data_IF_258556884857
#
_entry.id   IF_258556884857
#
_cell.length_a   1.000
_cell.length_b   1.000
_cell.length_c   1.000
_cell.angle_alpha   90.00
_cell.angle_beta   90.00
_cell.angle_gamma   90.00
#
_symmetry.space_group_name_H-M   'P 1'
#
loop_
_entity.id
_entity.type
_entity.pdbx_description
1 polymer ?
#
# COMPACT_ATOMS: atom_id res chain seq x y z
N UNK A 1 38.21 14.86 11.13
CA UNK A 1 36.40 14.43 11.97
C UNK A 1 35.60 13.67 11.21
N UNK A 2 35.58 12.56 11.77
CA UNK A 2 34.97 10.63 11.08
C UNK A 2 33.46 11.70 11.59
N UNK A 3 32.04 11.88 10.72
CA UNK A 3 30.65 11.99 10.67
C UNK A 3 30.42 10.50 10.64
N UNK A 4 30.16 10.43 11.76
CA UNK A 4 29.32 9.34 12.62
C UNK A 4 27.63 9.15 11.57
N UNK A 5 27.70 7.96 10.60
CA UNK A 5 26.42 8.02 10.16
C UNK A 5 26.23 6.70 10.82
N UNK A 6 25.16 6.83 11.75
CA UNK A 6 24.02 5.86 12.33
C UNK A 6 22.89 5.98 11.43
N UNK A 7 22.64 5.37 10.13
CA UNK A 7 21.88 4.92 9.52
C UNK A 7 20.68 4.50 10.64
N UNK A 8 19.51 4.80 11.20
CA UNK A 8 18.52 4.91 12.28
C UNK A 8 18.13 3.18 11.04
N UNK A 9 18.07 2.21 11.16
CA UNK A 9 17.46 1.18 10.55
C UNK A 9 15.73 1.38 10.46
N UNK A 10 15.27 1.65 10.01
CA UNK A 10 13.72 1.75 9.71
C UNK A 10 12.88 0.27 10.68
N UNK A 11 12.48 -0.19 11.20
CA UNK A 11 12.08 -1.29 12.18
C UNK A 11 11.50 -1.61 10.76
N UNK A 12 11.94 -2.73 9.93
CA UNK A 12 11.56 -3.29 9.00
C UNK A 12 10.25 -4.44 9.06
N UNK A 13 10.04 -4.77 10.83
CA UNK A 13 9.85 -6.06 10.87
C UNK A 13 8.30 -5.03 10.97
N UNK A 14 8.22 -3.70 11.49
CA UNK A 14 6.61 -3.13 11.72
C UNK A 14 6.52 -2.47 10.42
N UNK A 15 7.15 -2.30 8.84
CA UNK A 15 7.29 -1.82 7.33
C UNK A 15 6.73 -3.51 6.57
N UNK A 16 7.17 -4.91 7.32
CA UNK A 16 6.89 -6.04 7.00
C UNK A 16 5.38 -6.28 7.24
N UNK A 17 4.99 -6.36 8.28
CA UNK A 17 3.79 -6.85 8.95
C UNK A 17 2.56 -5.70 8.49
N UNK A 18 3.02 -3.98 8.48
CA UNK A 18 2.03 -3.67 7.27
C UNK A 18 1.75 -3.80 5.71
N UNK A 19 2.99 -3.93 5.53
CA UNK A 19 2.79 -4.84 3.72
C UNK A 19 2.03 -6.04 3.62
N UNK A 20 2.52 -7.05 4.88
CA UNK A 20 1.31 -8.05 5.03
C UNK A 20 0.17 -8.42 5.23
N UNK A 21 -0.42 -7.58 5.47
CA UNK A 21 -1.56 -7.63 5.63
C UNK A 21 -2.43 -6.16 4.91
N UNK A 22 -1.93 -5.52 4.22
CA UNK A 22 -2.15 -4.50 3.57
C UNK A 22 -2.32 -4.62 1.81
N UNK A 23 -1.30 -5.83 1.48
CA UNK A 23 -1.37 -6.13 0.09
C UNK A 23 -2.09 -7.64 -0.58
N UNK A 24 -2.74 -8.59 0.34
CA UNK A 24 -2.82 -9.56 -0.48
C UNK A 24 -4.83 -9.74 -0.36
N UNK A 25 -5.20 -8.78 0.49
CA UNK A 25 -6.70 -8.90 0.43
C UNK A 25 -7.61 -7.55 0.43
N UNK A 26 -8.73 -7.81 0.17
CA UNK A 26 -9.64 -6.44 0.09
C UNK A 26 -9.70 -5.63 1.62
N UNK A 27 -9.42 -4.66 0.84
CA UNK A 27 -9.57 -3.69 2.73
C UNK A 27 -11.16 -3.32 3.04
N UNK A 28 -11.70 -3.96 4.27
CA UNK A 28 -12.51 -3.81 5.13
C UNK A 28 -12.70 -2.89 6.19
N UNK A 29 -14.01 -2.43 6.06
CA UNK A 29 -14.13 -1.18 7.17
C UNK A 29 -15.56 -1.61 7.96
N UNK A 30 -15.31 -1.36 9.48
CA UNK A 30 -16.90 -1.22 10.23
C UNK A 30 -17.87 -0.42 9.49
N UNK A 31 -19.53 -0.11 9.97
CA UNK A 31 -20.32 1.46 9.65
C UNK A 31 -19.74 2.45 10.25
N UNK A 32 -18.76 2.50 11.23
CA UNK A 32 -18.27 3.37 12.13
C UNK A 32 -17.06 3.68 11.35
N UNK A 33 -16.44 3.46 10.27
CA UNK A 33 -15.68 3.58 9.56
C UNK A 33 -14.24 3.22 9.86
N UNK A 34 -14.33 2.59 11.00
CA UNK A 34 -12.74 2.02 11.31
C UNK A 34 -12.52 0.59 10.40
N UNK A 35 -10.72 0.61 10.53
CA UNK A 35 -10.76 -0.34 9.50
C UNK A 35 -10.09 -2.07 10.36
N UNK A 36 -11.03 -2.99 9.38
CA UNK A 36 -10.80 -4.10 9.87
C UNK A 36 -10.21 -5.16 8.90
N UNK A 37 -8.87 -4.91 8.61
CA UNK A 37 -8.25 -5.63 7.86
C UNK A 37 -7.59 -7.03 8.18
N UNK A 38 -7.69 -7.44 9.31
CA UNK A 38 -7.32 -8.80 10.09
C UNK A 38 -8.54 -9.12 11.05
N UNK A 39 -8.56 -10.28 11.48
CA UNK A 39 -9.43 -10.91 12.65
C UNK A 39 -8.95 -12.03 12.95
N UNK A 40 -9.35 -12.26 14.20
CA UNK A 40 -8.72 -13.84 15.06
C UNK A 40 -9.51 -14.67 14.12
N UNK A 41 -8.64 -15.81 13.84
CA UNK A 41 -9.14 -17.18 13.05
C UNK A 41 -9.63 -17.90 14.42
N UNK A 42 -10.52 -19.16 14.35
CA UNK A 42 -11.03 -20.38 14.76
C UNK A 42 -9.45 -20.92 15.56
N UNK A 43 -8.53 -20.69 14.89
CA UNK A 43 -7.00 -21.37 15.35
C UNK A 43 -6.50 -20.52 16.57
N UNK A 44 -6.96 -19.12 16.41
CA UNK A 44 -6.75 -18.40 17.66
C UNK A 44 -5.75 -17.09 17.01
N UNK A 45 -5.47 -17.89 15.77
CA UNK A 45 -4.21 -17.09 14.84
C UNK A 45 -4.85 -15.58 14.44
N UNK A 46 -4.39 -14.28 14.57
CA UNK A 46 -4.64 -13.31 13.16
C UNK A 46 -4.32 -13.74 11.68
N UNK A 47 -5.41 -13.49 11.31
CA UNK A 47 -5.69 -13.72 9.39
C UNK A 47 -6.15 -12.45 8.98
N UNK A 48 -5.86 -12.26 7.35
CA UNK A 48 -6.55 -11.33 6.37
C UNK A 48 -8.64 -11.68 6.70
N UNK A 49 -8.99 -10.61 6.93
CA UNK A 49 -10.53 -10.57 6.91
C UNK A 49 -10.94 -10.96 5.43
N UNK A 50 -11.82 -12.02 5.17
CA UNK A 50 -12.49 -13.00 4.22
C UNK A 50 -14.15 -11.77 3.72
N UNK A 51 -14.12 -12.05 2.14
CA UNK A 51 -15.42 -11.63 2.15
C UNK A 51 -16.59 -11.99 2.99
N UNK A 52 -16.47 -13.23 3.44
CA UNK A 52 -17.17 -13.91 4.60
C UNK A 52 -17.34 -13.49 6.02
N UNK A 53 -16.21 -13.34 6.44
CA UNK A 53 -16.19 -12.73 7.62
C UNK A 53 -16.95 -11.20 7.54
N UNK A 54 -16.58 -10.19 6.54
CA UNK A 54 -17.19 -8.82 6.16
C UNK A 54 -18.56 -9.52 6.01
N UNK A 55 -19.17 -9.95 5.91
CA UNK A 55 -20.82 -10.65 5.04
C UNK A 55 -21.77 -10.62 6.81
N UNK A 56 -20.63 -11.40 7.72
CA UNK A 56 -20.96 -11.96 9.20
C UNK A 56 -21.08 -10.60 10.04
N UNK A 57 -20.01 -9.63 9.58
CA UNK A 57 -20.18 -8.60 10.85
C UNK A 57 -20.36 -7.77 9.68
N UNK A 58 -20.82 -7.60 8.92
CA UNK A 58 -21.54 -6.36 8.16
C UNK A 58 -20.70 -4.92 7.94
N UNK A 59 -19.50 -6.09 7.41
CA UNK A 59 -18.44 -4.92 7.09
C UNK A 59 -18.81 -4.40 5.58
N UNK A 60 -18.21 -2.76 5.10
CA UNK A 60 -18.36 -2.17 3.98
C UNK A 60 -16.78 -2.24 3.55
N UNK A 61 -16.72 -2.85 2.40
CA UNK A 61 -15.60 -2.83 1.23
C UNK A 61 -14.80 -1.60 0.56
N UNK A 62 -13.32 -1.02 0.93
CA UNK A 62 -12.56 -0.04 0.35
C UNK A 62 -13.19 0.31 -0.73
N UNK A 63 -12.84 1.91 -0.82
CA UNK A 63 -13.11 2.35 -2.07
C UNK A 63 -12.04 1.63 -3.17
N UNK A 64 -10.46 1.36 -2.96
CA UNK A 64 -9.79 0.40 -3.66
C UNK A 64 -10.19 -0.51 -4.16
N UNK A 65 -10.75 -1.69 -3.18
CA UNK A 65 -11.26 -2.59 -3.39
C UNK A 65 -12.38 -2.48 -4.74
N UNK A 66 -13.08 -1.56 -4.51
CA UNK A 66 -14.53 -1.01 -5.68
C UNK A 66 -14.02 -1.00 -6.60
N UNK A 67 -12.97 -0.13 -6.83
CA UNK A 67 -11.99 0.51 -7.95
C UNK A 67 -11.36 -0.30 -8.30
N UNK A 68 -10.86 -1.57 -7.79
CA UNK A 68 -10.34 -2.77 -8.54
C UNK A 68 -10.62 -3.42 -9.71
N UNK A 69 -12.01 -3.73 -9.21
CA UNK A 69 -13.51 -3.78 -10.81
C UNK A 69 -13.36 -3.30 -11.98
N UNK A 70 -12.77 -2.18 -11.63
CA UNK A 70 -12.65 -1.59 -13.13
C UNK A 70 -11.27 -1.58 -13.99
N UNK A 71 -11.82 -1.80 -14.95
CA UNK A 71 -10.91 -2.56 -16.48
C UNK A 71 -9.46 -1.52 -16.16
N UNK A 72 -8.09 -1.67 -16.00
CA UNK A 72 -7.37 -0.60 -16.22
C UNK A 72 -5.70 -0.92 -17.18
N UNK A 73 -6.49 -0.90 -18.48
CA UNK A 73 -6.19 -0.98 -19.63
C UNK A 73 -4.47 -0.93 -19.94
N UNK A 74 -3.77 0.30 -19.37
CA UNK A 74 -2.74 0.80 -19.48
C UNK A 74 -1.88 -0.29 -18.41
N UNK A 75 -1.95 -0.62 -17.22
CA UNK A 75 -1.20 -1.19 -16.25
C UNK A 75 -1.18 -2.55 -17.02
N UNK A 76 -2.64 -3.27 -17.31
CA UNK A 76 -2.32 -4.46 -18.20
C UNK A 76 -1.92 -4.45 -19.59
N UNK A 77 -1.57 -3.67 -19.97
CA UNK A 77 -0.32 -3.61 -20.95
C UNK A 77 1.32 -3.53 -20.85
N UNK A 78 1.07 -2.73 -19.92
CA UNK A 78 2.40 -2.48 -18.77
C UNK A 78 2.96 -4.11 -18.73
N UNK A 79 2.15 -4.79 -17.58
CA UNK A 79 2.85 -6.04 -17.19
C UNK A 79 2.83 -7.07 -18.18
N UNK A 80 2.13 -7.27 -19.61
CA UNK A 80 2.32 -7.77 -20.60
C UNK A 80 4.10 -7.36 -21.06
N UNK A 81 3.99 -6.14 -21.01
CA UNK A 81 5.36 -5.66 -21.31
C UNK A 81 5.98 -5.78 -20.99
N UNK A 82 6.69 -6.23 -19.46
CA UNK A 82 7.50 -7.06 -18.60
C UNK A 82 7.06 -8.05 -18.54
N UNK A 83 6.61 -8.94 -18.86
CA UNK A 83 6.37 -9.89 -18.99
C UNK A 83 7.12 -10.88 -20.28
N UNK A 84 7.20 -10.24 -21.20
CA UNK A 84 7.54 -10.41 -22.76
C UNK A 84 9.28 -9.82 -22.56
N UNK A 85 9.34 -8.30 -21.82
CA UNK A 85 10.77 -8.19 -21.56
C UNK A 85 11.75 -8.93 -20.79
N UNK A 86 11.12 -9.64 -19.80
CA UNK A 86 11.42 -11.01 -19.19
C UNK A 86 11.73 -12.04 -19.71
N UNK A 87 11.48 -12.61 -20.83
CA UNK A 87 11.15 -13.60 -21.84
C UNK A 87 12.18 -13.45 -22.30
N UNK A 88 12.38 -12.40 -23.27
CA UNK A 88 13.62 -12.28 -23.99
C UNK A 88 15.24 -11.55 -23.44
N UNK A 89 14.94 -11.55 -22.35
CA UNK A 89 16.52 -11.26 -21.65
C UNK A 89 16.82 -12.27 -20.62
N UNK A 90 15.67 -13.52 -19.93
CA UNK A 90 16.14 -14.52 -18.92
C UNK A 90 16.27 -15.12 -19.99
N UNK A 91 17.80 -16.54 -19.80
CA UNK A 91 18.23 -17.24 -20.57
C UNK A 91 17.02 -18.75 -20.81
N UNK A 92 17.30 -19.48 -20.69
CA UNK A 92 16.38 -21.21 -20.59
C UNK A 92 17.81 -21.98 -20.22
N UNK A 93 17.18 -22.19 -19.00
CA UNK A 93 18.26 -23.16 -18.46
C UNK A 93 18.22 -24.70 -19.30
N UNK A 94 19.55 -25.87 -19.50
CA UNK A 94 19.33 -26.49 -19.85
C UNK A 94 18.44 -27.47 -18.64
N UNK A 95 17.83 -28.45 -19.90
CA UNK A 95 16.76 -29.25 -19.19
C UNK A 95 15.40 -28.55 -18.42
N UNK A 96 15.19 -27.46 -18.55
CA UNK A 96 14.46 -26.46 -17.92
C UNK A 96 13.13 -26.65 -18.53
N UNK A 97 12.10 -27.45 -17.89
CA UNK A 97 10.50 -27.37 -19.23
C UNK A 97 10.26 -26.23 -19.43
N UNK A 98 9.20 -25.55 -20.06
CA UNK A 98 8.66 -24.47 -20.51
C UNK A 98 7.76 -23.61 -19.21
N UNK A 99 7.33 -24.64 -18.48
CA UNK A 99 6.52 -24.31 -17.53
C UNK A 99 7.22 -23.78 -16.41
N UNK A 100 8.65 -24.22 -16.24
CA UNK A 100 9.45 -23.83 -14.87
C UNK A 100 10.22 -22.48 -15.50
N UNK A 101 10.08 -22.61 -17.17
CA UNK A 101 10.79 -20.86 -17.40
C UNK A 101 9.50 -19.92 -17.46
N UNK A 102 8.63 -20.37 -17.32
CA UNK A 102 7.56 -19.34 -17.51
C UNK A 102 7.18 -18.63 -16.17
N UNK A 103 7.15 -19.17 -15.08
CA UNK A 103 7.12 -18.89 -13.81
C UNK A 103 8.27 -18.13 -13.31
N UNK A 104 9.87 -18.11 -13.64
CA UNK A 104 11.23 -17.42 -13.73
C UNK A 104 10.99 -16.31 -14.60
N UNK A 105 10.19 -16.13 -15.64
CA UNK A 105 9.57 -14.82 -16.28
C UNK A 105 8.46 -13.74 -15.87
N UNK A 106 7.40 -14.45 -15.02
CA UNK A 106 6.60 -14.30 -14.13
C UNK A 106 6.80 -13.44 -13.03
N UNK A 107 8.07 -13.64 -12.59
CA UNK A 107 8.43 -13.49 -10.84
C UNK A 107 9.60 -12.47 -11.67
N UNK A 108 10.35 -12.37 -12.66
CA UNK A 108 10.86 -11.51 -12.82
C UNK A 108 10.40 -9.94 -12.94
N UNK A 109 9.42 -10.53 -13.52
CA UNK A 109 8.96 -9.13 -14.69
C UNK A 109 7.97 -8.39 -13.72
N UNK A 110 7.55 -9.06 -11.83
CA UNK A 110 7.29 -8.32 -10.94
C UNK A 110 7.69 -7.47 -10.57
N UNK A 111 9.39 -7.84 -10.57
CA UNK A 111 10.21 -7.20 -9.66
C UNK A 111 10.52 -5.36 -9.54
N UNK A 112 10.19 -4.71 -11.12
CA UNK A 112 10.01 -3.32 -10.65
C UNK A 112 9.09 -2.85 -10.35
N UNK A 113 7.56 -3.43 -10.53
CA UNK A 113 6.31 -3.23 -9.90
C UNK A 113 6.92 -3.39 -8.50
N UNK A 114 7.14 -4.14 -8.26
CA UNK A 114 7.31 -4.62 -6.49
C UNK A 114 8.08 -3.39 -5.59
N UNK A 115 9.57 -3.38 -6.34
CA UNK A 115 10.54 -2.21 -5.99
C UNK A 115 9.48 -0.92 -6.36
N UNK A 116 9.03 -0.34 -6.68
CA UNK A 116 8.46 0.72 -7.06
C UNK A 116 7.29 0.99 -6.08
N UNK A 117 6.42 -0.01 -5.93
CA UNK A 117 5.27 -0.25 -4.93
C UNK A 117 5.75 -0.43 -3.39
N UNK A 118 6.95 -0.85 -3.02
CA UNK A 118 7.70 -1.15 -1.63
C UNK A 118 8.14 0.15 -1.31
N UNK A 119 8.82 1.02 -2.06
CA UNK A 119 9.38 2.56 -2.07
C UNK A 119 7.96 3.54 -2.15
N UNK A 120 7.02 3.72 -2.63
CA UNK A 120 5.57 4.21 -2.41
C UNK A 120 5.10 3.76 -1.19
N UNK A 121 5.24 2.78 -0.72
CA UNK A 121 4.55 1.88 0.81
C UNK A 121 5.74 3.39 1.69
N UNK A 122 6.86 2.82 1.95
CA UNK A 122 7.65 3.72 2.60
C UNK A 122 7.98 5.25 2.64
N UNK A 123 7.64 5.78 0.70
CA UNK A 123 7.02 7.19 0.85
C UNK A 123 5.87 7.74 1.67
N UNK A 124 5.09 6.98 1.99
CA UNK A 124 4.13 7.48 2.44
C UNK A 124 3.72 7.09 4.02
N UNK A 125 4.52 6.62 4.42
CA UNK A 125 4.93 5.73 6.02
C UNK A 125 5.34 6.77 6.27
N UNK A 126 6.59 7.48 6.03
CA UNK A 126 7.58 8.90 6.32
C UNK A 126 6.74 9.94 6.33
N UNK A 127 5.95 10.13 5.32
CA UNK A 127 5.46 11.34 5.55
C UNK A 127 4.01 11.25 6.27
N UNK A 128 3.33 9.99 6.66
CA UNK A 128 2.61 10.14 7.67
C UNK A 128 2.92 9.96 9.12
N UNK A 129 4.13 9.62 9.45
CA UNK A 129 4.65 9.39 10.77
C UNK A 129 5.10 11.30 10.63
N UNK A 130 5.45 11.59 9.71
CA UNK A 130 5.85 13.28 10.27
C UNK A 130 4.59 14.06 10.51
N UNK A 131 3.62 13.30 9.74
CA UNK A 131 2.30 14.67 10.46
C UNK A 131 1.46 14.26 11.50
N UNK A 132 2.09 13.28 12.04
CA UNK A 132 1.76 12.15 13.26
C UNK A 132 2.16 13.15 14.23
N UNK A 133 3.70 13.69 13.91
CA UNK A 133 4.46 14.50 14.75
C UNK A 133 5.89 13.28 15.82
N UNK A 134 6.01 12.12 15.27
CA UNK A 134 6.39 10.85 15.12
C UNK A 134 8.51 10.98 14.63
N UNK A 135 8.50 11.40 13.85
CA UNK A 135 9.53 11.57 12.68
C UNK A 135 9.63 12.56 11.46
N UNK A 136 10.58 13.81 11.41
CA UNK A 136 10.64 14.27 10.29
C UNK A 136 11.49 14.29 8.99
N UNK A 137 11.00 12.91 8.26
CA UNK A 137 11.57 12.79 7.25
C UNK A 137 12.12 13.87 6.29
N UNK A 138 12.81 13.22 5.47
CA UNK A 138 13.16 14.07 3.62
C UNK A 138 12.11 14.10 3.16
N UNK A 139 11.11 13.18 2.92
CA UNK A 139 9.59 13.51 1.84
C UNK A 139 8.68 13.74 2.68
N UNK A 140 8.37 14.10 4.20
CA UNK A 140 7.70 14.89 4.84
C UNK A 140 8.01 16.53 4.94
N UNK A 141 9.56 16.64 5.07
CA UNK A 141 9.58 18.00 4.87
C UNK A 141 9.85 18.90 3.13
N UNK A 142 9.57 17.74 2.34
CA UNK A 142 9.23 18.72 0.91
C UNK A 142 7.42 18.63 0.71
N UNK A 143 7.32 18.00 1.27
CA UNK A 143 5.47 17.91 1.02
C UNK A 143 5.03 19.06 2.36
N UNK A 144 5.58 19.01 3.24
CA UNK A 144 5.10 20.29 4.57
C UNK A 144 5.76 21.46 4.08
N UNK A 145 6.78 21.37 3.65
CA UNK A 145 6.77 23.07 2.59
C UNK A 145 5.92 23.62 1.93
N UNK A 146 5.90 22.75 0.73
CA UNK A 146 5.29 22.91 -0.26
C UNK A 146 3.59 23.32 -0.21
N UNK A 147 3.51 22.34 1.09
CA UNK A 147 1.60 22.47 1.61
C UNK A 147 1.76 24.00 1.95
N UNK A 148 2.51 24.09 3.15
CA UNK A 148 3.01 25.50 3.63
C UNK A 148 3.11 27.03 2.87
N UNK A 149 3.43 26.75 1.50
CA UNK A 149 3.82 27.69 0.58
C UNK A 149 1.86 27.82 0.08
N UNK A 150 1.53 27.03 -0.24
CA UNK A 150 0.41 26.71 -1.13
C UNK A 150 -0.64 26.89 -0.51
N UNK A 151 -1.15 26.85 0.71
CA UNK A 151 -1.88 26.60 1.75
C UNK A 151 -1.53 26.94 2.82
N UNK A 152 -1.00 28.45 3.22
CA UNK A 152 -1.10 29.03 4.73
C UNK A 152 -1.83 29.06 5.73
N UNK A 153 -1.75 28.51 6.63
CA UNK A 153 -2.98 28.50 7.67
C UNK A 153 -3.51 27.08 7.85
N UNK A 154 -3.52 26.58 6.59
CA UNK A 154 -4.11 25.05 6.81
C UNK A 154 -3.83 23.91 8.01
N UNK A 155 -4.46 23.15 8.74
CA UNK A 155 -3.91 22.02 9.27
C UNK A 155 -4.71 21.10 8.76
N UNK A 156 -3.49 20.00 8.98
CA UNK A 156 -3.44 19.00 7.76
C UNK A 156 -3.74 17.66 9.02
N UNK A 157 -4.88 16.77 8.60
CA UNK A 157 -4.74 15.69 9.00
C UNK A 157 -4.31 14.52 8.13
N UNK A 158 -3.77 13.34 9.01
CA UNK A 158 -3.39 12.60 8.05
C UNK A 158 -3.92 11.06 9.08
N UNK A 159 -4.13 10.30 7.82
CA UNK A 159 -4.48 8.77 7.73
C UNK A 159 -5.84 8.78 8.62
N UNK A 160 -7.21 9.53 8.27
CA UNK A 160 -7.99 9.40 8.68
C UNK A 160 -9.07 8.30 8.03
N UNK A 161 -10.13 7.12 8.76
CA UNK A 161 -10.55 6.68 8.28
C UNK A 161 -12.03 6.77 8.30
N UNK A 162 -12.75 6.28 7.28
CA UNK A 162 -14.21 6.67 7.05
C UNK A 162 -15.26 5.50 6.26
N UNK A 163 -16.70 5.51 6.92
CA UNK A 163 -17.64 5.02 6.05
C UNK A 163 -18.28 6.18 5.79
N UNK A 164 -18.69 5.93 4.73
CA UNK A 164 -19.75 6.28 3.81
C UNK A 164 -21.17 5.77 4.06
N UNK A 165 -21.94 6.63 3.59
CA UNK A 165 -23.69 5.71 3.81
C UNK A 165 -24.12 5.23 2.98
N UNK A 166 -23.43 5.24 1.58
CA UNK A 166 -23.75 4.32 0.63
C UNK A 166 -23.16 3.53 0.91
N UNK A 167 -22.13 2.66 1.63
CA UNK A 167 -21.64 1.41 1.66
C UNK A 167 -20.11 1.11 1.14
N UNK A 168 -19.47 2.17 1.21
CA UNK A 168 -17.96 1.96 1.22
C UNK A 168 -17.04 2.18 2.65
N UNK A 169 -15.88 2.04 2.62
CA UNK A 169 -14.95 2.53 3.40
C UNK A 169 -13.53 2.93 3.23
N UNK A 170 -12.67 3.77 3.16
CA UNK A 170 -11.43 4.40 3.12
C UNK A 170 -11.00 5.39 4.16
N UNK A 171 -9.39 5.08 3.38
CA UNK A 171 -8.43 6.10 4.65
C UNK A 171 -7.93 7.30 3.65
N UNK A 172 -8.20 8.15 4.20
CA UNK A 172 -7.60 9.58 3.71
C UNK A 172 -6.24 9.75 3.91
N UNK A 173 -5.26 9.92 3.48
CA UNK A 173 -3.81 10.14 3.28
C UNK A 173 -3.47 11.29 4.33
N UNK A 174 -4.10 12.34 3.37
CA UNK A 174 -3.84 13.78 3.97
C UNK A 174 -4.95 14.74 3.64
N UNK A 175 -5.58 15.17 4.59
CA UNK A 175 -6.35 16.10 4.08
C UNK A 175 -6.58 17.67 4.92
N UNK A 176 -7.17 18.92 4.09
CA UNK A 176 -7.22 19.93 5.52
C UNK A 176 -8.37 19.78 6.14
N UNK A 177 -8.35 20.29 7.24
CA UNK A 177 -9.50 20.69 7.73
C UNK A 177 -10.67 21.47 7.40
N UNK A 178 -10.22 22.63 5.85
CA UNK A 178 -10.90 23.55 5.45
C UNK A 178 -12.18 22.41 4.20
N UNK A 179 -11.61 21.22 3.82
CA UNK A 179 -11.59 20.26 3.10
C UNK A 179 -11.01 20.30 1.77
N UNK A 180 -9.13 20.92 1.90
CA UNK A 180 -8.97 20.62 0.93
C UNK A 180 -8.16 18.63 0.94
N UNK A 181 -7.79 18.51 -0.35
CA UNK A 181 -7.51 17.10 -0.18
C UNK A 181 -6.56 16.81 -1.21
#
# INVERSE_FOLDING_TARGET
MMINKQEELIDNSKLDSYNKFTAESGHWYTQEGEPMYTIIGANGKERNTTLRDAKKEKLVPSVTTILGMIAKPALENWKIEQALTSALTLERQEGESFKSFSYRCKDDSKKIGMAAAKRGTEIHYEIENGFLGKKKSKPYKIIKAWLDENYPNEEWIAEDSFCADIGYGGKIDLYSKSGIF
#
